data_IF_402599740792
#
_entry.id   IF_402599740792
#
_cell.length_a   1.000
_cell.length_b   1.000
_cell.length_c   1.000
_cell.angle_alpha   90.00
_cell.angle_beta   90.00
_cell.angle_gamma   90.00
#
_symmetry.space_group_name_H-M   'P 1'
#
loop_
_entity.id
_entity.type
_entity.pdbx_description
1 polymer ?
#
# COMPACT_ATOMS: atom_id res chain seq x y z
N UNK A 1 5.73 -15.03 14.78
CA UNK A 1 4.84 -15.68 13.46
C UNK A 1 4.83 -14.56 11.60
N UNK A 2 6.43 -15.40 10.77
CA UNK A 2 7.01 -14.27 10.28
C UNK A 2 5.49 -14.14 8.91
N UNK A 3 5.96 -12.89 8.55
CA UNK A 3 4.94 -12.48 7.58
C UNK A 3 5.40 -13.13 5.93
N UNK A 4 4.65 -13.33 5.64
CA UNK A 4 4.91 -14.26 3.95
C UNK A 4 5.03 -13.15 3.14
N UNK A 5 5.22 -12.01 2.99
CA UNK A 5 5.81 -10.56 2.10
C UNK A 5 7.24 -10.18 2.91
N UNK A 6 7.15 -9.68 1.85
CA UNK A 6 8.46 -8.21 2.12
C UNK A 6 7.97 -7.17 2.92
N UNK A 7 8.41 -6.36 4.03
CA UNK A 7 7.83 -5.29 4.32
C UNK A 7 8.97 -4.35 3.88
N UNK A 8 8.93 -3.09 2.89
CA UNK A 8 9.73 -2.09 3.41
C UNK A 8 9.44 -0.65 3.24
N UNK A 9 9.68 0.41 2.50
CA UNK A 9 9.60 1.65 2.58
C UNK A 9 9.55 2.39 4.26
N UNK A 10 8.89 3.21 4.88
CA UNK A 10 8.87 3.99 5.75
C UNK A 10 8.17 2.85 6.90
N UNK A 11 8.36 3.23 8.65
CA UNK A 11 8.00 2.55 9.06
C UNK A 11 6.88 3.20 9.53
N UNK A 12 5.41 2.59 9.69
CA UNK A 12 4.56 3.11 9.60
C UNK A 12 4.08 1.93 11.15
N UNK A 13 3.39 2.58 12.38
CA UNK A 13 3.11 2.63 13.80
C UNK A 13 2.05 1.62 13.37
N UNK A 14 1.10 1.84 12.79
CA UNK A 14 0.32 0.64 12.25
C UNK A 14 1.12 -0.82 11.67
N UNK A 15 1.73 -0.73 11.62
CA UNK A 15 2.63 -1.87 10.54
C UNK A 15 3.96 -2.18 11.40
N UNK A 16 3.75 -1.63 12.42
CA UNK A 16 5.19 -1.98 13.70
C UNK A 16 5.13 -3.53 14.34
N UNK A 17 4.00 -3.64 13.97
CA UNK A 17 3.75 -5.58 14.90
C UNK A 17 3.68 -6.54 13.19
N UNK A 18 4.10 -6.18 11.93
CA UNK A 18 4.37 -6.78 10.81
C UNK A 18 5.74 -7.21 10.82
N UNK A 19 6.54 -6.55 11.53
CA UNK A 19 8.08 -6.23 11.16
C UNK A 19 8.71 -7.54 11.22
N UNK A 20 7.97 -8.72 11.33
CA UNK A 20 8.52 -10.38 10.52
C UNK A 20 9.11 -10.25 9.53
N UNK A 21 10.25 -9.89 9.32
CA UNK A 21 10.85 -9.74 8.09
C UNK A 21 10.71 -11.49 7.43
N UNK A 22 10.20 -11.86 6.28
CA UNK A 22 10.33 -13.35 6.09
C UNK A 22 11.93 -13.79 5.83
N UNK A 23 12.48 -15.07 5.92
CA UNK A 23 13.67 -15.20 5.84
C UNK A 23 14.14 -15.19 4.29
N UNK A 24 13.39 -14.87 3.13
CA UNK A 24 13.21 -15.15 1.85
C UNK A 24 13.00 -13.87 0.87
N UNK A 25 13.94 -13.70 0.19
CA UNK A 25 13.98 -12.51 -0.81
C UNK A 25 13.06 -12.95 -2.27
N UNK A 26 12.52 -14.13 -1.72
CA UNK A 26 11.53 -14.97 -2.70
C UNK A 26 10.19 -14.70 -2.74
N UNK A 27 9.43 -13.72 -1.91
CA UNK A 27 8.01 -13.23 -1.69
C UNK A 27 7.26 -13.01 -3.40
N UNK A 28 6.42 -14.25 -3.31
CA UNK A 28 5.35 -12.98 -4.65
C UNK A 28 4.70 -11.60 -4.24
N UNK A 29 4.97 -11.27 -2.77
CA UNK A 29 4.49 -10.00 -2.56
C UNK A 29 5.02 -9.15 -1.26
N UNK A 30 4.66 -7.87 -1.45
CA UNK A 30 5.29 -6.54 -0.68
C UNK A 30 4.46 -5.87 -0.38
N UNK A 31 4.56 -5.57 0.95
CA UNK A 31 3.83 -4.46 1.41
C UNK A 31 5.05 -3.48 1.41
N UNK A 32 4.52 -2.19 1.17
CA UNK A 32 4.84 -0.57 1.27
C UNK A 32 4.88 0.58 2.12
N UNK A 33 5.33 0.87 3.61
CA UNK A 33 4.45 1.63 4.14
C UNK A 33 5.10 3.52 3.21
N UNK A 34 4.29 4.37 3.29
CA UNK A 34 4.53 5.69 3.14
C UNK A 34 3.86 6.37 4.16
N UNK A 35 4.63 7.42 4.82
CA UNK A 35 4.62 8.19 5.64
C UNK A 35 4.29 9.82 5.55
N UNK A 36 3.38 9.95 5.33
CA UNK A 36 3.02 11.60 5.03
C UNK A 36 2.96 12.48 5.78
N UNK A 37 2.75 11.94 7.33
CA UNK A 37 2.09 12.58 8.48
C UNK A 37 2.84 13.81 8.97
N UNK A 38 4.30 13.85 8.57
CA UNK A 38 5.30 15.18 8.95
C UNK A 38 5.20 16.52 7.84
N UNK A 39 4.34 15.76 6.64
CA UNK A 39 4.29 16.92 5.67
C UNK A 39 3.38 18.17 5.89
N UNK A 40 3.79 19.40 5.69
CA UNK A 40 2.65 20.61 6.02
C UNK A 40 2.04 21.36 5.25
N UNK A 41 2.71 20.73 3.90
CA UNK A 41 2.01 21.19 2.49
C UNK A 41 1.58 20.21 1.35
N UNK A 42 0.61 20.24 0.85
CA UNK A 42 0.45 19.60 -0.50
C UNK A 42 1.62 19.82 -1.44
N UNK A 43 2.39 20.37 -1.34
CA UNK A 43 3.64 20.52 -2.45
C UNK A 43 4.60 19.31 -1.70
N UNK A 44 5.10 19.22 -0.37
CA UNK A 44 5.62 18.39 0.01
C UNK A 44 4.78 17.16 0.33
N UNK A 45 3.72 16.83 0.64
CA UNK A 45 3.15 15.47 0.66
C UNK A 45 3.72 15.01 -1.12
N UNK A 46 3.36 15.84 -2.61
CA UNK A 46 3.03 15.65 -3.48
C UNK A 46 4.88 14.67 -3.94
N UNK A 47 5.36 15.53 -3.26
CA UNK A 47 7.15 15.29 -3.64
C UNK A 47 7.47 13.81 -3.03
N UNK A 48 7.13 13.91 -1.26
CA UNK A 48 7.52 12.57 -0.59
C UNK A 48 6.76 11.53 -1.64
N UNK A 49 5.16 11.76 -1.82
CA UNK A 49 4.24 10.87 -2.66
C UNK A 49 5.77 9.96 -3.47
N UNK A 50 5.78 11.23 -4.70
CA UNK A 50 6.25 10.59 -5.84
C UNK A 50 8.08 10.53 -5.54
N UNK A 51 8.99 10.50 -4.65
CA UNK A 51 10.04 9.95 -3.90
C UNK A 51 10.05 8.52 -3.23
N UNK A 52 8.59 8.02 -2.66
CA UNK A 52 8.58 6.93 -2.45
C UNK A 52 7.71 6.18 -3.34
N UNK A 53 6.94 6.57 -4.46
CA UNK A 53 6.93 5.64 -5.65
C UNK A 53 8.39 5.25 -6.65
N UNK A 54 9.13 6.32 -6.74
CA UNK A 54 10.23 5.85 -7.40
C UNK A 54 11.32 5.17 -6.88
N UNK A 55 11.58 5.09 -5.36
CA UNK A 55 11.90 3.73 -4.58
C UNK A 55 11.17 2.65 -4.85
N UNK A 56 9.74 2.44 -4.62
CA UNK A 56 8.69 1.02 -4.70
C UNK A 56 9.74 0.67 -5.87
N UNK A 57 9.54 1.67 -7.21
CA UNK A 57 9.57 1.28 -8.60
C UNK A 57 11.46 0.33 -8.80
N UNK A 58 12.31 0.82 -8.07
CA UNK A 58 13.54 0.96 -7.69
C UNK A 58 13.88 -0.96 -7.11
N UNK A 59 12.96 -0.87 -6.05
CA UNK A 59 13.07 -2.50 -5.42
C UNK A 59 12.25 -3.24 -6.17
N UNK A 60 11.11 -3.15 -6.70
CA UNK A 60 10.34 -3.81 -7.57
C UNK A 60 11.37 -4.27 -8.98
N UNK A 61 12.49 -3.54 -9.18
CA UNK A 61 13.62 -4.45 -9.90
C UNK A 61 14.15 -4.93 -9.25
N UNK A 62 14.71 -4.80 -8.49
CA UNK A 62 15.68 -6.14 -7.62
C UNK A 62 14.95 -6.99 -7.08
N UNK A 63 13.45 -7.28 -7.38
CA UNK A 63 12.53 -7.97 -6.43
C UNK A 63 11.73 -8.43 -7.81
N UNK A 64 12.58 -9.41 -8.89
CA UNK A 64 11.42 -9.58 -9.68
C UNK A 64 10.29 -10.60 -9.66
N UNK A 65 10.41 -11.09 -8.52
CA UNK A 65 9.32 -12.64 -8.53
C UNK A 65 7.92 -11.94 -7.45
N UNK A 66 8.00 -10.30 -6.96
CA UNK A 66 7.19 -9.81 -6.77
C UNK A 66 5.94 -9.17 -7.22
N UNK A 67 4.81 -9.81 -7.81
CA UNK A 67 3.42 -9.42 -8.75
C UNK A 67 2.65 -9.30 -8.15
N UNK A 68 2.59 -8.62 -6.60
CA UNK A 68 1.73 -7.92 -5.76
C UNK A 68 2.34 -6.59 -4.75
N UNK A 69 1.45 -5.80 -4.69
CA UNK A 69 2.31 -4.63 -3.70
C UNK A 69 1.19 -3.95 -3.23
N UNK A 70 1.13 -3.71 -1.90
CA UNK A 70 0.17 -3.17 -1.30
C UNK A 70 0.88 -1.98 -0.52
N UNK A 71 0.72 -0.48 -1.15
CA UNK A 71 1.05 0.59 -0.35
C UNK A 71 0.02 0.80 0.86
N UNK A 72 0.85 1.03 1.94
CA UNK A 72 0.20 1.50 3.22
C UNK A 72 0.55 3.10 3.18
N UNK A 73 -0.34 4.00 3.78
CA UNK A 73 -0.02 4.91 3.75
C UNK A 73 -0.37 5.91 5.07
N UNK A 74 0.08 7.17 5.62
CA UNK A 74 -0.56 8.14 6.74
C UNK A 74 -0.57 9.07 5.75
N UNK A 75 -2.18 9.69 6.21
CA UNK A 75 -1.49 11.16 5.24
C UNK A 75 -1.22 12.11 6.31
N UNK A 76 -1.18 13.21 5.52
CA UNK A 76 -0.41 14.41 6.46
C UNK A 76 -1.10 14.66 7.22
N UNK A 77 -0.72 15.09 8.81
CA UNK A 77 -1.66 15.83 10.00
C UNK A 77 -2.13 16.93 10.18
N UNK A 78 -0.43 17.82 9.47
CA UNK A 78 -0.66 19.04 9.61
C UNK A 78 -1.30 20.38 8.79
N UNK A 79 -2.28 20.03 7.73
CA UNK A 79 -3.01 20.66 7.86
C UNK A 79 -4.13 21.58 8.59
N UNK A 80 -3.74 22.33 9.08
CA UNK A 80 -5.26 23.47 9.37
C UNK A 80 -5.67 23.74 8.30
N UNK A 81 -6.97 23.56 8.66
CA UNK A 81 -8.08 24.13 8.01
C UNK A 81 -8.46 23.73 6.57
N UNK A 82 -7.87 23.17 5.46
CA UNK A 82 -8.64 22.29 4.32
C UNK A 82 -8.41 21.19 4.27
N UNK A 83 -9.67 20.93 3.41
CA UNK A 83 -9.96 19.44 2.87
C UNK A 83 -9.20 18.49 3.44
N UNK A 84 -10.07 17.00 3.94
CA UNK A 84 -8.89 15.94 4.15
C UNK A 84 -8.14 15.86 2.56
N UNK A 85 -6.65 15.59 2.46
CA UNK A 85 -6.10 14.90 1.87
C UNK A 85 -6.30 13.74 1.48
N UNK A 86 -7.43 13.24 0.32
CA UNK A 86 -7.28 11.47 -0.12
C UNK A 86 -6.61 10.92 -0.34
N UNK A 87 -6.24 10.06 -0.67
CA UNK A 87 -5.62 9.29 -1.37
C UNK A 87 -5.75 9.17 -2.56
N UNK A 88 -5.11 9.77 -3.81
CA UNK A 88 -5.64 9.88 -5.21
C UNK A 88 -6.57 8.46 -5.71
N UNK A 89 -8.11 8.32 -5.91
CA UNK A 89 -8.23 6.94 -6.26
C UNK A 89 -7.42 6.29 -7.35
N UNK A 90 -6.71 6.85 -7.85
CA UNK A 90 -6.02 6.65 -9.40
C UNK A 90 -4.67 5.94 -9.09
N UNK A 91 -4.19 5.92 -7.94
CA UNK A 91 -2.88 5.89 -7.94
C UNK A 91 -2.60 4.15 -8.27
N UNK A 92 -3.34 3.47 -7.35
CA UNK A 92 -2.81 2.37 -7.74
C UNK A 92 -2.78 2.41 -9.42
N UNK A 93 -3.86 2.33 -9.80
CA UNK A 93 -3.81 2.07 -11.64
C UNK A 93 -2.91 2.58 -12.24
N UNK A 94 -2.28 3.95 -11.55
CA UNK A 94 -1.36 4.69 -12.37
C UNK A 94 -0.10 4.33 -12.18
N UNK A 95 0.55 3.80 -11.01
CA UNK A 95 1.50 2.56 -10.46
C UNK A 95 1.31 1.29 -11.28
N UNK A 96 0.39 0.88 -11.59
CA UNK A 96 0.46 -0.33 -12.76
C UNK A 96 0.97 -0.21 -14.06
N UNK A 97 -0.04 0.32 -14.45
CA UNK A 97 0.38 1.79 -16.07
C UNK A 97 1.57 1.40 -16.05
N UNK A 98 2.37 2.43 -15.06
CA UNK A 98 3.49 2.60 -15.05
C UNK A 98 4.88 1.53 -15.09
N UNK A 99 4.29 0.72 -14.58
CA UNK A 99 5.48 -0.67 -14.39
C UNK A 99 4.97 -1.18 -15.39
N UNK A 100 3.57 -2.03 -16.21
CA UNK A 100 3.67 -2.31 -17.36
C UNK A 100 3.85 -1.77 -18.32
N UNK A 101 3.84 -0.30 -18.36
CA UNK A 101 4.32 0.19 -19.83
C UNK A 101 5.96 0.43 -19.59
N UNK A 102 6.90 0.94 -18.33
CA UNK A 102 8.27 1.30 -18.26
C UNK A 102 8.82 0.19 -18.33
N UNK A 103 8.15 -1.02 -17.93
CA UNK A 103 8.88 -2.32 -17.42
C UNK A 103 8.71 -3.53 -17.51
N UNK A 104 7.55 -3.49 -18.83
CA UNK A 104 6.60 -5.07 -19.07
C UNK A 104 6.48 -5.77 -17.68
N UNK A 105 6.35 -4.73 -16.39
CA UNK A 105 5.63 -5.64 -15.42
C UNK A 105 3.78 -6.00 -15.18
N UNK A 106 3.68 -7.14 -14.94
CA UNK A 106 2.53 -6.74 -14.43
C UNK A 106 2.18 -6.92 -12.78
N UNK A 107 2.02 -5.90 -12.54
CA UNK A 107 1.86 -5.78 -10.79
C UNK A 107 0.39 -5.30 -9.90
N UNK A 108 -0.25 -6.47 -9.65
CA UNK A 108 -1.24 -6.07 -8.96
C UNK A 108 -1.29 -5.09 -7.97
N UNK A 109 -1.50 -3.73 -7.74
CA UNK A 109 -1.24 -2.70 -6.92
C UNK A 109 -2.43 -2.57 -6.01
N UNK A 110 -2.47 -2.64 -4.45
CA UNK A 110 -3.33 -1.71 -3.79
C UNK A 110 -2.65 -0.43 -3.12
N UNK A 111 -3.61 0.61 -2.56
CA UNK A 111 -2.63 1.36 -1.74
C UNK A 111 -4.14 1.70 -0.39
N UNK A 112 -3.70 1.76 0.48
CA UNK A 112 -4.64 1.87 1.99
C UNK A 112 -4.05 2.89 2.63
N UNK A 113 -5.27 3.49 3.01
CA UNK A 113 -5.17 4.75 3.89
C UNK A 113 -5.42 4.28 5.12
N UNK A 114 -3.90 4.53 5.78
CA UNK A 114 -4.24 3.68 7.45
C UNK A 114 -4.22 4.47 8.09
N UNK A 115 -4.53 6.22 8.04
CA UNK A 115 -4.47 6.87 8.73
C UNK A 115 -5.22 6.76 10.09
N UNK A 116 -6.24 6.09 9.97
CA UNK A 116 -7.89 6.40 10.72
C UNK A 116 -7.16 4.74 11.63
N UNK A 117 -6.65 3.98 11.56
CA UNK A 117 -6.40 2.68 11.49
C UNK A 117 -6.50 2.79 13.23
N UNK A 118 -7.56 2.24 13.79
CA UNK A 118 -7.87 1.68 15.35
C UNK A 118 -7.31 0.27 15.85
N UNK A 119 -7.03 -0.81 15.01
CA UNK A 119 -6.92 -2.07 15.05
C UNK A 119 -6.04 -2.26 14.34
N UNK A 120 -4.33 -2.28 14.25
CA UNK A 120 -3.59 -2.54 14.05
C UNK A 120 -3.11 -4.28 13.36
N UNK A 121 -4.16 -4.70 14.46
CA UNK A 121 -4.05 -6.44 14.99
C UNK A 121 -5.18 -7.01 13.46
N UNK A 122 -6.38 -6.38 13.31
CA UNK A 122 -6.73 -6.58 12.13
C UNK A 122 -6.55 -6.13 10.80
N UNK A 123 -5.84 -4.87 10.90
CA UNK A 123 -5.24 -4.12 9.58
C UNK A 123 -3.89 -5.25 8.81
N UNK A 124 -3.54 -5.47 10.37
CA UNK A 124 -2.11 -7.12 9.40
C UNK A 124 -2.74 -8.16 9.52
N UNK A 125 -4.25 -8.81 9.62
CA UNK A 125 -4.92 -9.82 9.21
C UNK A 125 -5.51 -9.72 7.92
N UNK A 126 -5.94 -8.16 7.99
CA UNK A 126 -6.65 -7.83 6.13
C UNK A 126 -5.51 -7.83 5.20
N UNK A 127 -4.37 -6.92 5.53
CA UNK A 127 -3.03 -6.83 4.85
C UNK A 127 -2.58 -8.15 4.01
N UNK A 128 -2.24 -9.26 5.22
CA UNK A 128 -1.84 -10.47 5.13
C UNK A 128 -2.99 -11.06 4.26
N UNK A 129 -4.45 -11.46 4.45
CA UNK A 129 -5.46 -12.15 3.72
C UNK A 129 -5.13 -12.00 1.86
N UNK A 130 -4.73 -10.25 2.25
CA UNK A 130 -4.86 -10.08 0.77
C UNK A 130 -3.65 -10.15 0.11
N UNK A 131 -2.50 -10.25 0.39
CA UNK A 131 -1.11 -10.34 -0.04
C UNK A 131 -0.75 -12.03 -0.18
N UNK A 132 -1.55 -12.45 0.62
CA UNK A 132 -1.35 -14.18 0.12
C UNK A 132 -2.50 -15.04 -0.19
N UNK A 133 -3.14 -14.60 -0.16
CA UNK A 133 -4.45 -15.48 -0.64
C UNK A 133 -4.25 -15.29 -2.35
N UNK A 134 -4.77 -16.59 -3.35
CA UNK A 134 -4.75 -16.44 -4.64
C UNK A 134 -5.76 -15.80 -5.35
N UNK A 135 -6.46 -15.10 -4.65
CA UNK A 135 -7.78 -14.36 -5.36
C UNK A 135 -7.12 -13.10 -5.45
N UNK A 136 -7.82 -12.93 -7.14
CA UNK A 136 -7.64 -11.88 -8.09
C UNK A 136 -8.52 -10.58 -7.61
N UNK A 137 -7.33 -9.68 -7.83
CA UNK A 137 -8.01 -7.90 -7.65
C UNK A 137 -7.37 -7.26 -8.56
N UNK A 138 -8.03 -6.07 -8.96
CA UNK A 138 -7.41 -4.84 -9.63
C UNK A 138 -6.66 -4.16 -9.06
N UNK A 139 -6.19 -3.13 -9.97
CA UNK A 139 -5.52 -1.55 -9.18
C UNK A 139 -6.69 -1.09 -7.93
N UNK A 140 -6.45 -0.57 -6.37
CA UNK A 140 -7.66 -0.43 -6.04
C UNK A 140 -6.83 0.56 -5.13
N UNK A 141 -7.35 1.83 -4.38
CA UNK A 141 -7.75 2.52 -3.67
C UNK A 141 -8.45 2.73 -2.55
N UNK A 142 -8.10 2.20 -1.55
CA UNK A 142 -9.10 1.98 -0.43
C UNK A 142 -8.57 2.70 1.03
N UNK A 143 -9.70 3.33 1.65
CA UNK A 143 -9.53 3.40 3.15
C UNK A 143 -9.66 2.42 4.56
N UNK A 144 -9.17 2.95 5.33
CA UNK A 144 -9.00 1.84 6.75
C UNK A 144 -10.90 1.20 6.66
N UNK A 145 -11.60 2.40 6.80
CA UNK A 145 -12.84 1.63 6.83
C UNK A 145 -12.95 0.54 6.08
N UNK A 146 -12.68 0.90 4.77
CA UNK A 146 -13.16 -0.14 3.78
C UNK A 146 -12.91 -1.80 3.87
N UNK A 147 -11.45 -1.74 4.67
CA UNK A 147 -11.41 -2.95 4.80
C UNK A 147 -11.55 -3.54 6.03
N UNK A 148 -11.79 -2.38 7.31
CA UNK A 148 -12.22 -2.76 8.44
C UNK A 148 -13.40 -3.38 8.75
N UNK A 149 -14.52 -3.06 7.88
CA UNK A 149 -15.68 -3.83 7.60
C UNK A 149 -16.20 -5.05 6.73
N UNK A 150 -15.21 -5.23 5.65
CA UNK A 150 -14.95 -6.04 4.98
C UNK A 150 -13.34 -6.73 4.37
N UNK A 151 -13.50 -7.45 3.67
CA UNK A 151 -12.13 -8.10 3.52
C UNK A 151 -11.98 -6.97 2.25
N UNK A 152 -10.69 -6.82 1.85
CA UNK A 152 -9.91 -6.68 0.60
C UNK A 152 -11.00 -7.00 -1.13
N UNK A 153 -10.50 -8.47 -0.93
CA UNK A 153 -11.79 -9.06 -1.96
C UNK A 153 -13.31 -8.55 -2.54
N UNK A 154 -14.03 -8.24 -1.06
CA UNK A 154 -15.14 -7.91 -1.34
C UNK A 154 -15.29 -6.36 -1.63
N UNK A 155 -14.04 -5.76 -0.70
CA UNK A 155 -14.31 -4.46 -1.45
C UNK A 155 -13.90 -4.40 -2.75
N UNK A 156 -13.05 -5.24 -3.32
CA UNK A 156 -13.08 -4.97 -4.38
C UNK A 156 -14.40 -5.56 -5.82
N UNK A 157 -14.84 -6.42 -5.31
CA UNK A 157 -16.13 -7.10 -5.89
C UNK A 157 -17.23 -5.86 -5.87
N UNK A 158 -17.08 -5.04 -4.87
CA UNK A 158 -18.15 -3.50 -5.10
C UNK A 158 -17.74 -3.12 -5.97
N UNK A 159 -16.71 -2.79 -6.40
CA UNK A 159 -16.03 -1.44 -6.87
C UNK A 159 -16.20 -2.19 -8.49
N UNK A 160 -16.26 -3.48 -8.92
CA UNK A 160 -15.51 -3.86 -10.16
C UNK A 160 -17.62 -3.98 -10.76
N UNK A 161 -18.62 -3.68 -9.87
CA UNK A 161 -20.51 -3.94 -10.49
C UNK A 161 -20.87 -2.54 -11.42
#
# INVERSE_FOLDING_TARGET
MTAPFLIRGDALPALAPLSETPDEDDSPAMLWGVDLSACATRKQAKAAWHHALAALKSQLDEAPRVRRVCIACLRPSGFARQAPIRVPERIATQLHNDLERDRARYVSTLVVDVTECDDPALLRTRLGAALTESTRWGDLTLEWQDIADCTVHEAWAREAL
#
